data_IF_316558177457
#
_entry.id   IF_316558177457
#
_cell.length_a   1.000
_cell.length_b   1.000
_cell.length_c   1.000
_cell.angle_alpha   90.00
_cell.angle_beta   90.00
_cell.angle_gamma   90.00
#
_symmetry.space_group_name_H-M   'P 1'
#
loop_
_entity.id
_entity.type
_entity.pdbx_description
1 polymer ?
#
# COMPACT_ATOMS: atom_id res chain seq x y z
N UNK A 1 -2.40 -7.80 49.86
CA UNK A 1 -1.13 -8.16 48.92
C UNK A 1 -1.06 -8.52 47.61
N UNK A 2 -2.29 -9.17 47.20
CA UNK A 2 -2.78 -9.65 45.94
C UNK A 2 -3.67 -7.99 45.05
N UNK A 3 -4.07 -7.26 45.64
CA UNK A 3 -4.25 -5.81 45.11
C UNK A 3 -3.24 -5.12 44.52
N UNK A 4 -2.12 -5.01 45.13
CA UNK A 4 -0.62 -4.07 44.73
C UNK A 4 -0.23 -5.02 43.44
N UNK A 5 0.06 -6.28 43.58
CA UNK A 5 0.21 -6.71 42.54
C UNK A 5 -0.64 -6.53 40.80
N UNK A 6 -1.95 -6.27 41.56
CA UNK A 6 -2.89 -5.84 40.16
C UNK A 6 -2.57 -4.95 39.78
N UNK A 7 -2.79 -3.90 40.71
CA UNK A 7 -2.66 -2.42 39.75
C UNK A 7 -1.24 -2.47 38.86
N UNK A 8 0.35 -2.70 39.53
CA UNK A 8 1.59 -2.77 38.96
C UNK A 8 1.40 -4.06 37.85
N UNK A 9 0.60 -4.61 37.52
CA UNK A 9 0.49 -5.35 36.07
C UNK A 9 -0.57 -4.69 35.21
N UNK A 10 -1.43 -4.01 36.05
CA UNK A 10 -2.13 -2.93 35.05
C UNK A 10 -1.45 -1.91 34.31
N UNK A 11 -0.46 -0.93 35.35
CA UNK A 11 0.06 -0.41 35.10
C UNK A 11 1.02 -0.28 34.22
N UNK A 12 1.57 -1.56 33.81
CA UNK A 12 2.96 -2.06 32.84
C UNK A 12 2.24 -2.59 31.67
N UNK A 13 1.40 -3.32 31.60
CA UNK A 13 0.00 -3.49 30.51
C UNK A 13 0.13 -2.02 29.59
N UNK A 14 -0.86 -1.19 30.73
CA UNK A 14 -1.41 0.02 30.38
C UNK A 14 0.00 1.18 29.39
N UNK A 15 0.92 0.79 29.75
CA UNK A 15 2.30 1.44 29.53
C UNK A 15 2.95 0.73 28.14
N UNK A 16 2.82 -0.69 28.05
CA UNK A 16 2.96 -1.29 27.08
C UNK A 16 2.43 -1.33 25.92
N UNK A 17 1.13 -1.14 26.00
CA UNK A 17 -0.04 -1.11 24.90
C UNK A 17 0.23 0.58 24.31
N UNK A 18 -0.04 1.74 25.39
CA UNK A 18 0.45 3.00 24.44
C UNK A 18 1.54 3.43 24.18
N UNK A 19 2.45 2.67 24.35
CA UNK A 19 3.98 2.99 23.70
C UNK A 19 4.67 2.20 22.41
N UNK A 20 3.51 0.68 22.03
CA UNK A 20 3.40 -0.30 20.73
C UNK A 20 1.93 0.35 19.97
N UNK A 21 3.01 0.89 18.61
CA UNK A 21 1.48 1.18 17.69
C UNK A 21 0.43 0.20 17.46
N UNK A 22 1.05 -0.80 17.23
CA UNK A 22 0.31 -2.16 16.39
C UNK A 22 -0.52 -2.43 17.93
N UNK A 23 -0.65 -2.77 19.05
CA UNK A 23 -1.64 -3.49 19.87
C UNK A 23 -2.36 -2.10 20.59
N UNK A 24 -3.76 -2.69 20.38
CA UNK A 24 -5.39 -2.12 20.22
C UNK A 24 -5.85 -2.68 22.10
N UNK A 25 -5.67 -4.10 22.48
CA UNK A 25 -5.53 -4.49 22.90
C UNK A 25 -4.68 -5.79 24.21
N UNK A 26 -4.56 -5.67 25.22
CA UNK A 26 -3.48 -6.51 25.69
C UNK A 26 -4.19 -7.73 27.11
N UNK A 27 -4.06 -8.36 27.05
CA UNK A 27 -4.81 -9.15 28.60
C UNK A 27 -4.07 -10.54 28.64
N UNK A 28 -3.75 -10.67 30.11
CA UNK A 28 -3.46 -11.87 30.84
C UNK A 28 -4.53 -12.84 31.76
N UNK A 29 -3.71 -13.85 31.38
CA UNK A 29 -4.63 -15.07 32.06
C UNK A 29 -3.83 -16.00 32.70
N UNK A 30 -4.94 -16.21 33.83
CA UNK A 30 -3.90 -17.22 34.49
C UNK A 30 -4.26 -18.47 33.59
N UNK A 31 -3.18 -19.34 34.53
CA UNK A 31 -3.02 -21.18 33.66
C UNK A 31 -4.65 -21.65 33.88
N UNK A 32 -5.62 -21.67 34.49
CA UNK A 32 -7.41 -22.10 34.48
C UNK A 32 -8.20 -21.13 32.61
N UNK A 33 -7.12 -19.91 32.47
CA UNK A 33 -8.12 -19.72 31.32
C UNK A 33 -8.89 -18.31 31.82
N UNK A 34 -8.89 -17.92 33.16
CA UNK A 34 -9.66 -17.16 33.92
C UNK A 34 -8.55 -15.82 33.78
N UNK A 35 -9.22 -14.72 32.97
CA UNK A 35 -8.77 -13.16 32.98
C UNK A 35 -8.15 -12.56 34.19
N UNK A 36 -6.89 -12.26 34.54
CA UNK A 36 -5.99 -11.70 35.52
C UNK A 36 -6.08 -9.79 35.76
N UNK A 37 -5.51 -9.45 34.35
CA UNK A 37 -5.82 -8.11 34.12
C UNK A 37 -5.67 -7.56 32.63
N UNK A 38 -6.30 -6.91 32.23
CA UNK A 38 -6.34 -6.85 30.58
C UNK A 38 -6.42 -4.69 30.41
N UNK A 39 -6.23 -4.50 29.15
CA UNK A 39 -6.44 -2.95 29.30
C UNK A 39 -6.53 -3.13 27.80
N UNK A 40 -7.85 -2.37 27.06
CA UNK A 40 -8.46 -2.04 26.07
C UNK A 40 -7.82 -0.85 26.05
N UNK A 41 -7.37 -0.34 25.11
CA UNK A 41 -6.77 1.24 24.00
C UNK A 41 -7.72 2.33 23.41
N UNK A 42 -8.74 1.25 22.90
CA UNK A 42 -10.12 2.08 22.28
C UNK A 42 -11.24 2.30 23.30
N UNK A 43 -11.58 1.92 23.96
CA UNK A 43 -12.26 2.09 25.28
C UNK A 43 -11.56 2.80 26.68
N UNK A 44 -10.24 2.69 26.64
CA UNK A 44 -9.67 2.55 28.41
C UNK A 44 -10.07 2.04 28.74
N UNK A 45 -10.72 1.34 29.00
CA UNK A 45 -11.33 -0.23 29.90
C UNK A 45 -9.92 -0.95 30.74
N UNK A 46 -10.08 -1.24 31.74
CA UNK A 46 -9.05 -1.90 32.21
C UNK A 46 -9.87 -3.04 33.41
N UNK A 47 -10.67 -3.52 33.17
CA UNK A 47 -11.52 -4.41 34.43
C UNK A 47 -11.20 -5.65 33.16
N UNK A 48 -10.88 -6.56 34.11
CA UNK A 48 -10.89 -8.31 33.44
C UNK A 48 -11.95 -8.63 33.68
N UNK A 49 -12.98 -8.83 34.22
CA UNK A 49 -14.18 -8.72 34.09
C UNK A 49 -15.02 -8.71 33.15
N UNK A 50 -14.65 -8.04 31.91
CA UNK A 50 -15.29 -7.30 30.85
C UNK A 50 -14.89 -8.33 29.79
N UNK A 51 -13.41 -8.93 30.08
CA UNK A 51 -13.39 -10.44 29.22
C UNK A 51 -14.29 -11.79 29.03
N UNK A 52 -14.29 -12.63 28.56
CA UNK A 52 -14.55 -13.76 28.88
C UNK A 52 -13.38 -14.91 28.92
N UNK A 53 -13.67 -15.73 30.01
CA UNK A 53 -12.54 -16.86 29.91
C UNK A 53 -12.08 -17.37 28.66
N UNK A 54 -10.90 -17.77 28.67
CA UNK A 54 -10.16 -18.54 27.95
C UNK A 54 -11.53 -19.73 26.69
N UNK A 55 -11.78 -19.71 25.41
CA UNK A 55 -12.06 -20.96 24.84
C UNK A 55 -11.67 -21.90 25.07
N UNK A 56 -12.47 -23.48 25.32
CA UNK A 56 -12.09 -24.63 25.23
C UNK A 56 -11.01 -24.89 23.63
N UNK A 57 -10.95 -24.43 23.12
CA UNK A 57 -10.39 -24.56 21.72
C UNK A 57 -9.41 -23.81 21.73
N UNK A 58 -8.95 -23.20 22.20
CA UNK A 58 -7.90 -22.41 22.62
C UNK A 58 -6.91 -22.91 23.93
N UNK A 59 -7.78 -23.06 24.63
CA UNK A 59 -7.47 -24.16 26.28
C UNK A 59 -6.42 -25.40 25.69
N UNK A 60 -7.38 -25.62 24.85
CA UNK A 60 -6.83 -27.47 23.99
C UNK A 60 -5.50 -27.49 22.95
N UNK A 61 -5.90 -26.24 22.71
CA UNK A 61 -4.21 -25.71 21.76
C UNK A 61 -2.92 -25.59 22.26
N UNK A 62 -2.78 -25.48 23.90
CA UNK A 62 -1.76 -25.02 24.22
C UNK A 62 -1.75 -26.33 25.27
N UNK A 63 -2.90 -27.06 25.49
CA UNK A 63 -2.72 -28.25 26.53
C UNK A 63 -1.92 -29.39 25.46
N UNK A 64 -1.89 -29.40 23.75
CA UNK A 64 -1.19 -29.84 23.28
C UNK A 64 -0.07 -29.85 22.78
N UNK A 65 0.54 -29.38 23.45
CA UNK A 65 1.94 -28.31 23.77
C UNK A 65 2.40 -27.43 22.81
N UNK A 66 1.44 -26.68 22.53
CA UNK A 66 2.00 -25.30 21.10
C UNK A 66 2.01 -24.49 22.16
N UNK A 67 3.32 -23.37 21.89
CA UNK A 67 3.25 -22.08 22.29
C UNK A 67 2.67 -20.58 22.32
N UNK A 68 2.29 -20.63 21.19
CA UNK A 68 1.48 -19.68 20.51
C UNK A 68 0.28 -20.24 19.91
N UNK A 69 -0.91 -19.22 19.47
CA UNK A 69 -2.08 -19.55 18.51
C UNK A 69 -2.37 -18.01 17.99
N UNK A 70 -2.70 -17.93 16.94
CA UNK A 70 -3.73 -17.00 16.26
C UNK A 70 -4.55 -17.16 16.38
N UNK A 71 -5.62 -16.22 16.53
CA UNK A 71 -7.49 -16.46 16.81
C UNK A 71 -8.16 -15.27 16.38
N UNK A 72 -9.15 -15.59 16.09
CA UNK A 72 -9.74 -14.13 15.82
C UNK A 72 -10.72 -14.35 16.70
N UNK A 73 -11.12 -13.10 18.00
CA UNK A 73 -11.80 -13.37 18.99
C UNK A 73 -13.23 -11.99 19.15
N UNK A 74 -13.63 -12.00 20.11
CA UNK A 74 -14.53 -11.12 19.79
C UNK A 74 -13.78 -10.00 21.18
N UNK A 75 -13.50 -8.91 21.40
CA UNK A 75 -13.17 -7.88 22.46
C UNK A 75 -13.98 -7.03 22.86
N UNK A 76 -14.28 -5.79 23.68
CA UNK A 76 -15.24 -5.49 24.52
C UNK A 76 -15.91 -4.42 23.35
N UNK A 77 -14.62 -3.82 23.00
CA UNK A 77 -14.85 -2.79 21.64
C UNK A 77 -14.68 -2.86 20.33
N UNK A 78 -15.04 -4.66 19.81
CA UNK A 78 -15.46 -5.28 18.75
C UNK A 78 -14.47 -6.34 18.07
N UNK A 79 -14.66 -6.85 17.33
CA UNK A 79 -13.77 -7.79 16.66
C UNK A 79 -12.19 -7.68 16.10
N UNK A 80 -11.89 -8.47 17.01
CA UNK A 80 -10.24 -8.57 16.60
C UNK A 80 -9.46 -9.48 16.25
N UNK A 81 -8.69 -9.76 16.01
CA UNK A 81 -7.31 -10.53 15.94
C UNK A 81 -5.91 -10.91 16.66
N UNK A 82 -6.47 -11.72 17.82
CA UNK A 82 -5.42 -12.03 18.59
C UNK A 82 -4.20 -13.10 18.69
N UNK A 83 -3.38 -12.90 18.99
CA UNK A 83 -2.34 -13.65 19.48
C UNK A 83 -1.92 -13.94 20.72
N UNK A 84 -2.49 -15.39 21.37
CA UNK A 84 -1.80 -15.75 22.53
C UNK A 84 -0.62 -16.10 22.66
N UNK A 85 -0.34 -16.47 23.74
CA UNK A 85 1.23 -17.17 23.94
C UNK A 85 1.48 -17.67 24.89
N UNK A 86 1.65 -18.96 25.83
CA UNK A 86 1.83 -19.25 26.98
C UNK A 86 2.87 -18.73 27.42
N UNK A 87 2.61 -18.82 29.00
CA UNK A 87 3.73 -17.99 29.83
C UNK A 87 4.18 -18.98 30.76
N UNK A 88 5.92 -19.64 30.51
CA UNK A 88 6.28 -20.43 31.56
C UNK A 88 6.88 -19.76 32.50
N UNK A 89 6.94 -20.55 34.30
CA UNK A 89 7.83 -19.80 34.87
C UNK A 89 9.62 -21.05 34.50
N UNK A 90 10.25 -19.94 35.69
CA UNK A 90 11.71 -20.41 35.19
C UNK A 90 12.25 -21.72 35.39
N UNK A 91 10.96 -22.98 35.58
CA UNK A 91 11.47 -23.56 36.34
C UNK A 91 10.15 -24.57 35.31
N UNK A 92 9.75 -24.27 34.19
CA UNK A 92 9.49 -24.98 32.97
C UNK A 92 7.37 -25.04 33.00
N UNK A 93 6.95 -24.80 34.40
CA UNK A 93 5.60 -24.93 34.76
C UNK A 93 4.75 -23.29 33.47
N UNK A 94 3.82 -24.29 33.46
CA UNK A 94 2.73 -23.10 32.63
C UNK A 94 2.30 -22.25 33.86
N UNK A 95 2.32 -20.54 33.68
CA UNK A 95 1.67 -19.87 34.53
C UNK A 95 0.85 -19.67 34.31
N UNK A 96 0.11 -19.05 32.94
CA UNK A 96 -0.62 -18.65 32.83
C UNK A 96 -0.25 -18.57 30.74
N UNK A 97 -1.04 -17.14 30.25
CA UNK A 97 -1.18 -16.96 29.13
C UNK A 97 -1.15 -15.14 29.08
N UNK A 98 -0.96 -15.20 27.62
CA UNK A 98 -0.92 -13.69 27.19
C UNK A 98 -1.57 -13.68 26.38
N UNK A 99 -2.34 -12.57 26.24
CA UNK A 99 -3.19 -12.16 24.44
C UNK A 99 -2.77 -10.92 24.26
N UNK A 100 -2.29 -10.80 22.92
CA UNK A 100 -2.36 -9.40 22.30
C UNK A 100 -3.27 -9.28 21.23
N UNK A 101 -4.17 -7.89 20.61
CA UNK A 101 -4.79 -7.84 19.96
C UNK A 101 -4.65 -6.90 19.26
N UNK A 102 -5.37 -6.30 17.90
CA UNK A 102 -5.67 -5.52 16.79
C UNK A 102 -7.01 -5.41 16.51
N UNK A 103 -7.87 -4.08 16.57
CA UNK A 103 -8.86 -4.31 16.19
C UNK A 103 -9.09 -4.42 15.02
N UNK A 104 -9.98 -5.30 14.31
CA UNK A 104 -10.47 -5.18 12.63
C UNK A 104 -10.45 -3.89 11.70
N UNK A 105 -11.05 -2.72 12.85
CA UNK A 105 -11.54 -1.66 12.05
C UNK A 105 -10.12 -0.77 12.42
N UNK A 106 -9.02 -0.77 12.98
CA UNK A 106 -7.90 -0.27 13.08
C UNK A 106 -6.84 -0.46 11.95
N UNK A 107 -6.89 -1.70 11.34
CA UNK A 107 -6.54 -2.08 10.15
C UNK A 107 -7.43 -2.17 8.70
N UNK A 108 -8.40 -1.38 8.95
CA UNK A 108 -9.29 -1.34 7.71
C UNK A 108 -9.15 0.35 7.82
N UNK A 109 -9.01 0.93 8.70
CA UNK A 109 -8.53 2.52 8.30
C UNK A 109 -7.43 2.82 8.62
N UNK A 110 -6.61 1.78 8.48
CA UNK A 110 -4.89 1.93 8.21
C UNK A 110 -5.19 1.46 6.23
N UNK A 111 -5.17 0.47 5.82
CA UNK A 111 -5.55 0.29 4.46
C UNK A 111 -6.05 1.22 3.88
N UNK A 112 -7.19 1.71 4.30
CA UNK A 112 -7.88 2.74 3.85
C UNK A 112 -7.10 3.82 3.78
N UNK A 113 -6.35 4.58 4.46
CA UNK A 113 -5.33 5.57 4.89
C UNK A 113 -4.49 4.96 3.24
N UNK A 114 -4.03 4.32 3.30
CA UNK A 114 -2.57 3.77 2.12
C UNK A 114 -2.98 3.99 0.98
N UNK A 115 -4.30 3.51 0.81
CA UNK A 115 -5.21 3.54 -0.44
C UNK A 115 -5.41 5.00 -1.29
N UNK A 116 -5.84 5.82 -0.04
CA UNK A 116 -6.42 7.22 -1.34
C UNK A 116 -4.80 7.77 -0.44
N UNK A 117 -4.10 7.61 -0.22
CA UNK A 117 -2.63 8.08 -0.79
C UNK A 117 -2.34 7.58 -2.01
N UNK A 118 -2.10 6.52 -2.46
CA UNK A 118 -1.94 5.75 -3.72
C UNK A 118 -2.80 6.30 -4.53
N UNK A 119 -4.20 6.99 -4.43
CA UNK A 119 -4.91 7.35 -5.54
C UNK A 119 -4.50 8.58 -5.75
N UNK A 120 -4.30 9.60 -4.51
CA UNK A 120 -3.83 10.55 -4.61
C UNK A 120 -2.52 10.50 -5.68
N UNK A 121 -1.30 9.77 -5.50
CA UNK A 121 -0.24 9.68 -6.31
C UNK A 121 -0.60 9.38 -8.31
N UNK A 122 -1.43 8.37 -7.93
CA UNK A 122 -2.02 8.24 -9.20
C UNK A 122 -2.18 9.62 -9.91
N UNK A 123 -2.94 10.42 -9.25
CA UNK A 123 -3.61 11.65 -9.70
C UNK A 123 -3.15 12.73 -10.19
N UNK A 124 -2.14 12.96 -9.36
CA UNK A 124 -1.20 13.74 -9.49
C UNK A 124 -0.15 13.55 -10.72
N UNK A 125 0.49 11.45 -10.67
CA UNK A 125 0.82 11.24 -11.86
C UNK A 125 0.26 11.51 -13.36
N UNK A 126 -0.70 11.26 -13.51
CA UNK A 126 -1.42 11.62 -14.46
C UNK A 126 -1.92 13.16 -15.15
N UNK A 127 -2.11 13.86 -13.84
CA UNK A 127 -1.90 15.29 -14.13
C UNK A 127 -0.32 16.06 -14.82
N UNK A 128 0.52 15.92 -14.10
CA UNK A 128 1.98 15.53 -14.59
C UNK A 128 2.30 15.24 -15.74
N UNK A 129 1.91 13.98 -16.12
CA UNK A 129 1.90 13.60 -17.60
C UNK A 129 1.19 14.08 -18.57
N UNK A 130 -0.09 14.32 -18.23
CA UNK A 130 -0.62 15.29 -18.90
C UNK A 130 -0.16 16.42 -19.07
N UNK A 131 -0.26 17.77 -18.47
CA UNK A 131 0.83 18.71 -18.69
C UNK A 131 1.92 18.13 -19.70
N UNK A 132 2.68 17.51 -19.24
CA UNK A 132 4.03 17.24 -20.07
C UNK A 132 3.96 16.88 -21.22
N UNK A 133 2.94 16.21 -21.59
CA UNK A 133 2.63 15.76 -23.26
C UNK A 133 2.06 17.14 -23.89
N UNK A 134 1.18 17.95 -23.39
CA UNK A 134 0.69 18.83 -24.01
C UNK A 134 1.83 19.90 -24.37
N UNK A 135 3.01 19.89 -23.11
CA UNK A 135 4.07 21.22 -23.71
C UNK A 135 4.65 20.51 -24.45
N UNK A 136 5.28 19.09 -24.37
CA UNK A 136 6.23 18.61 -25.83
C UNK A 136 4.85 18.84 -26.78
N UNK A 137 3.79 18.65 -27.27
CA UNK A 137 2.90 18.70 -28.17
C UNK A 137 3.15 20.20 -29.04
N UNK A 138 3.13 21.08 -28.05
CA UNK A 138 3.26 22.50 -28.26
C UNK A 138 4.63 22.62 -28.93
N UNK A 139 5.72 22.34 -28.11
CA UNK A 139 7.23 22.19 -29.05
C UNK A 139 7.70 21.55 -29.76
N UNK A 140 6.61 20.80 -30.57
CA UNK A 140 6.78 19.98 -31.86
C UNK A 140 6.29 21.07 -32.84
N UNK A 141 4.64 21.36 -32.31
CA UNK A 141 4.19 22.23 -33.19
C UNK A 141 5.15 23.58 -33.58
N UNK A 142 5.70 23.91 -32.60
CA UNK A 142 6.20 24.96 -32.74
C UNK A 142 7.74 25.28 -33.78
N UNK A 143 8.65 24.20 -33.61
CA UNK A 143 9.73 23.36 -34.27
C UNK A 143 9.54 23.42 -35.60
N UNK A 144 7.84 22.40 -36.07
CA UNK A 144 7.28 22.40 -37.22
C UNK A 144 6.82 23.39 -38.00
N UNK A 145 7.44 24.87 -37.37
CA UNK A 145 6.29 25.91 -38.26
C UNK A 145 5.32 25.71 -38.04
N UNK A 146 4.48 25.19 -37.57
CA UNK A 146 3.35 25.30 -37.56
C UNK A 146 1.94 24.57 -38.31
N UNK A 147 3.41 23.54 -39.23
CA UNK A 147 3.31 22.76 -40.38
C UNK A 147 1.72 21.56 -39.76
N UNK A 148 1.05 21.32 -39.94
CA UNK A 148 0.77 19.53 -39.88
C UNK A 148 1.33 19.13 -40.63
N UNK A 149 1.58 17.44 -39.91
CA UNK A 149 2.27 16.36 -40.72
C UNK A 149 1.28 16.22 -42.42
N UNK A 150 0.35 16.29 -42.42
CA UNK A 150 -0.46 16.39 -43.84
C UNK A 150 -0.30 17.48 -44.68
N UNK A 151 0.16 18.82 -43.81
CA UNK A 151 -0.08 19.94 -44.69
C UNK A 151 1.73 19.99 -45.41
N UNK A 152 2.39 19.65 -44.60
CA UNK A 152 3.93 19.18 -45.32
C UNK A 152 4.22 18.25 -46.03
N UNK A 153 3.46 17.00 -45.88
CA UNK A 153 3.22 16.16 -46.91
C UNK A 153 2.47 16.70 -48.53
N UNK A 154 1.04 17.26 -47.97
CA UNK A 154 0.79 18.01 -49.61
C UNK A 154 1.64 18.87 -50.19
N UNK A 155 2.56 20.03 -49.72
CA UNK A 155 3.39 20.87 -49.74
C UNK A 155 4.76 19.91 -50.41
N UNK A 156 4.94 18.87 -50.46
CA UNK A 156 5.94 18.24 -50.64
C UNK A 156 5.91 17.90 -51.82
N UNK A 157 4.67 17.00 -51.83
CA UNK A 157 4.21 16.27 -53.66
C UNK A 157 3.35 17.63 -54.21
N UNK A 158 3.13 18.52 -53.80
CA UNK A 158 2.99 19.62 -54.65
C UNK A 158 4.06 20.39 -55.46
N UNK A 159 5.64 20.39 -54.92
CA UNK A 159 6.67 20.50 -55.36
C UNK A 159 7.36 20.11 -56.35
N UNK A 160 6.77 18.17 -56.13
CA UNK A 160 6.94 17.25 -56.97
C UNK A 160 6.45 17.19 -58.15
N UNK A 161 5.25 17.70 -58.25
CA UNK A 161 4.44 17.27 -59.33
C UNK A 161 4.81 18.73 -60.19
N UNK A 162 5.30 19.74 -59.41
CA UNK A 162 5.71 20.94 -60.29
C UNK A 162 7.42 20.86 -61.11
N UNK A 163 8.71 19.76 -60.47
CA UNK A 163 9.53 19.45 -60.96
C UNK A 163 8.87 18.20 -62.16
N UNK A 164 7.93 17.82 -62.15
CA UNK A 164 7.44 16.48 -63.21
C UNK A 164 6.82 16.69 -64.28
N UNK A 165 6.29 17.96 -64.04
CA UNK A 165 5.51 18.78 -64.99
C UNK A 165 6.44 19.57 -65.98
N UNK A 166 7.62 19.82 -65.33
CA UNK A 166 8.90 20.72 -66.49
C UNK A 166 8.78 20.06 -67.96
N UNK A 167 8.67 20.48 -69.02
CA UNK A 167 9.59 19.61 -70.20
C UNK A 167 10.59 20.00 -70.28
N UNK A 168 11.93 20.24 -69.66
CA UNK A 168 12.89 19.57 -69.29
C UNK A 168 13.72 18.96 -68.44
N UNK A 169 14.61 18.15 -68.63
CA UNK A 169 15.21 17.20 -67.64
C UNK A 169 15.86 17.46 -66.80
N UNK A 170 15.57 17.25 -65.27
CA UNK A 170 16.27 17.51 -64.08
C UNK A 170 16.63 16.52 -63.52
N UNK A 171 18.16 16.26 -63.20
CA UNK A 171 18.97 15.59 -62.48
C UNK A 171 19.34 15.96 -61.04
N UNK A 172 19.43 15.89 -60.02
CA UNK A 172 20.00 16.24 -59.05
C UNK A 172 20.73 15.07 -58.41
N UNK A 173 21.67 15.60 -57.78
CA UNK A 173 23.50 14.50 -57.02
C UNK A 173 23.35 14.80 -55.54
N UNK A 174 23.56 13.91 -55.08
CA UNK A 174 24.08 14.77 -53.65
C UNK A 174 25.91 15.14 -53.70
N UNK A 175 26.30 15.12 -52.52
CA UNK A 175 27.47 15.40 -52.29
C UNK A 175 28.58 14.14 -52.09
N UNK A 176 27.84 13.09 -52.98
CA UNK A 176 28.66 11.85 -53.02
C UNK A 176 28.52 11.18 -54.40
N UNK A 177 28.17 12.00 -55.15
CA UNK A 177 28.11 12.04 -57.00
C UNK A 177 26.80 10.84 -57.11
N UNK A 178 25.97 10.40 -56.01
CA UNK A 178 24.46 9.90 -56.42
C UNK A 178 23.27 10.65 -56.94
N UNK A 179 22.88 9.78 -57.61
CA UNK A 179 21.57 10.58 -58.22
C UNK A 179 20.53 10.26 -57.17
N UNK A 180 19.81 11.49 -56.49
CA UNK A 180 19.12 11.61 -55.78
C UNK A 180 17.25 11.98 -56.16
N UNK A 181 17.25 12.70 -57.34
CA UNK A 181 16.32 12.57 -58.08
C UNK A 181 16.51 12.86 -59.45
N UNK A 182 14.96 12.68 -60.17
CA UNK A 182 15.23 12.30 -61.53
C UNK A 182 13.81 12.82 -61.55
N UNK A 183 13.30 13.91 -62.45
CA UNK A 183 12.19 14.25 -63.16
C UNK A 183 11.40 13.15 -64.13
N UNK A 184 10.76 13.35 -64.99
CA UNK A 184 9.76 12.35 -65.98
C UNK A 184 10.40 12.80 -67.08
N UNK A 185 10.70 13.77 -67.18
CA UNK A 185 11.52 14.38 -68.18
C UNK A 185 12.83 14.20 -68.73
N UNK A 186 13.52 13.82 -67.79
CA UNK A 186 14.96 13.09 -67.30
C UNK A 186 14.87 11.35 -67.11
N UNK A 187 13.78 10.70 -67.40
CA UNK A 187 13.55 9.71 -67.18
C UNK A 187 13.43 8.51 -68.60
#
# INVERSE_FOLDING_TARGET
MEDIHHTQATEYIRRTVRNVPSIDVFAVYDKSGAPVAFYDLASGADDPTLLTPLSESVMAWFTAGNDTMLYNGEAPSGTDRCAYAAIYSSEGELTGFVMVGIYMRSIQMMVLRMLLFHLLACVVALIAGSLLSLRLSRNIKEELLGYEPDAFRKLFLQRMDILDALDEGLLAIDENKCVTYLNRAAS
#
